data_IF_895099469724
#
_entry.id   IF_895099469724
#
_cell.length_a   1.000
_cell.length_b   1.000
_cell.length_c   1.000
_cell.angle_alpha   90.00
_cell.angle_beta   90.00
_cell.angle_gamma   90.00
#
_symmetry.space_group_name_H-M   'P 1'
#
loop_
_entity.id
_entity.type
_entity.pdbx_description
1 polymer ?
#
# COMPACT_ATOMS: atom_id res chain seq x y z
N UNK A 1 14.31 1.42 -13.47
CA UNK A 1 14.25 3.16 -13.78
C UNK A 1 14.83 3.85 -12.63
N UNK A 2 13.90 4.07 -11.75
CA UNK A 2 14.31 4.54 -10.64
C UNK A 2 15.70 3.66 -10.00
N UNK A 3 16.02 2.48 -9.98
CA UNK A 3 17.40 2.05 -9.55
C UNK A 3 18.22 2.86 -10.68
N UNK A 4 18.43 2.34 -11.41
CA UNK A 4 18.86 3.24 -12.45
C UNK A 4 19.64 4.15 -12.53
N UNK A 5 18.66 5.23 -11.93
CA UNK A 5 18.74 6.58 -11.82
C UNK A 5 19.12 7.34 -10.70
N UNK A 6 19.69 5.94 -9.76
CA UNK A 6 20.08 6.36 -8.42
C UNK A 6 18.94 7.17 -7.23
N UNK A 7 18.08 6.61 -7.81
CA UNK A 7 16.60 7.50 -7.12
C UNK A 7 16.02 6.73 -5.52
N UNK A 8 16.09 7.59 -4.89
CA UNK A 8 15.47 6.96 -3.00
C UNK A 8 13.97 7.08 -3.83
N UNK A 9 13.84 5.76 -3.13
CA UNK A 9 11.76 5.97 -3.60
C UNK A 9 11.19 5.17 -1.87
N UNK A 10 9.71 5.39 -1.82
CA UNK A 10 9.15 4.71 -1.23
C UNK A 10 8.05 4.39 -1.40
N UNK A 11 7.28 3.50 -1.24
CA UNK A 11 5.93 2.83 -1.90
C UNK A 11 5.06 2.88 -1.14
N UNK A 12 3.80 3.80 -1.04
CA UNK A 12 2.65 3.51 0.06
C UNK A 12 1.39 3.21 -1.14
N UNK A 13 0.81 1.99 -0.62
CA UNK A 13 -0.39 1.72 -1.60
C UNK A 13 -1.45 0.82 -0.55
N UNK A 14 -2.48 1.29 -0.68
CA UNK A 14 -3.59 0.57 -0.45
C UNK A 14 -4.28 -0.83 -0.74
N UNK A 15 -3.54 -0.91 -2.15
CA UNK A 15 -3.88 -2.45 -2.55
C UNK A 15 -2.96 -3.34 -1.44
N UNK A 16 -3.45 -4.54 -1.66
CA UNK A 16 -3.32 -5.99 -0.66
C UNK A 16 -2.59 -6.63 -1.37
N UNK A 17 -2.61 -7.06 -2.89
CA UNK A 17 -1.88 -8.02 -3.62
C UNK A 17 -0.30 -8.59 -3.47
N UNK A 18 0.34 -7.58 -2.51
CA UNK A 18 1.71 -7.52 -3.01
C UNK A 18 2.48 -7.87 -4.21
N UNK A 19 1.79 -6.93 -5.28
CA UNK A 19 2.46 -6.90 -6.69
C UNK A 19 3.86 -5.82 -6.62
N UNK A 20 4.17 -4.58 -5.93
CA UNK A 20 5.12 -4.14 -5.30
C UNK A 20 6.12 -5.12 -5.12
N UNK A 21 6.42 -6.39 -4.28
CA UNK A 21 7.16 -7.11 -3.99
C UNK A 21 7.45 -8.09 -5.27
N UNK A 22 6.56 -8.68 -5.96
CA UNK A 22 6.34 -9.11 -7.03
C UNK A 22 7.03 -8.71 -8.33
N UNK A 23 7.17 -7.35 -8.20
CA UNK A 23 8.24 -6.45 -9.42
C UNK A 23 9.40 -6.28 -8.65
N UNK A 24 9.92 -7.07 -7.75
CA UNK A 24 11.22 -6.66 -7.04
C UNK A 24 11.22 -5.45 -6.45
N UNK A 25 10.48 -4.45 -6.26
CA UNK A 25 10.63 -3.55 -4.82
C UNK A 25 11.27 -3.66 -3.85
N UNK A 26 12.04 -3.43 -3.03
CA UNK A 26 12.63 -3.41 -1.76
C UNK A 26 10.93 -3.72 -0.34
N UNK A 27 11.39 -4.62 0.03
CA UNK A 27 10.11 -4.97 0.91
C UNK A 27 10.06 -3.73 2.16
N UNK A 28 11.64 -3.59 2.34
CA UNK A 28 11.32 -2.36 3.19
C UNK A 28 11.19 -1.32 3.06
N UNK A 29 11.19 -0.80 1.84
CA UNK A 29 10.35 0.55 1.14
C UNK A 29 8.98 0.42 0.75
N UNK A 30 8.27 -0.04 1.25
CA UNK A 30 6.88 -0.78 0.99
C UNK A 30 6.17 -0.70 2.31
N UNK A 31 4.72 0.54 2.24
CA UNK A 31 3.58 0.73 3.14
C UNK A 31 2.72 0.28 2.53
N UNK A 32 1.99 -0.76 3.58
CA UNK A 32 0.76 -1.72 2.56
C UNK A 32 -0.06 -1.01 3.96
N UNK A 33 -1.33 0.11 3.40
CA UNK A 33 -1.65 0.50 4.42
C UNK A 33 -3.29 -0.07 5.18
N UNK A 34 -3.55 -1.23 4.21
CA UNK A 34 -4.51 -1.86 4.20
C UNK A 34 -4.30 -3.45 4.82
N UNK A 35 -2.94 -3.70 4.85
CA UNK A 35 -2.46 -4.74 4.83
C UNK A 35 -1.91 -5.49 3.80
N UNK A 36 -2.16 -6.85 3.47
CA UNK A 36 -1.58 -7.73 3.00
C UNK A 36 -2.19 -9.21 2.48
N UNK A 37 -2.65 -9.70 1.86
CA UNK A 37 -2.95 -11.02 1.31
C UNK A 37 -2.08 -12.17 1.58
N UNK A 38 -0.90 -12.08 1.59
CA UNK A 38 0.23 -12.74 1.58
C UNK A 38 0.63 -13.04 3.09
N UNK A 39 0.14 -12.27 4.19
CA UNK A 39 0.01 -12.60 5.40
C UNK A 39 -1.30 -13.21 6.48
N UNK A 40 -1.36 -13.71 7.40
CA UNK A 40 -2.61 -14.01 7.98
C UNK A 40 -2.36 -13.58 9.12
N UNK A 41 -3.58 -13.89 10.09
CA UNK A 41 -3.85 -13.67 11.48
C UNK A 41 -5.06 -14.47 12.01
N UNK A 42 -4.96 -14.99 13.17
CA UNK A 42 -5.93 -15.42 13.40
C UNK A 42 -7.56 -14.49 13.53
N UNK A 43 -8.54 -14.67 13.48
CA UNK A 43 -9.74 -14.25 13.65
C UNK A 43 -10.40 -14.02 15.07
N UNK A 44 -9.56 -14.52 16.44
CA UNK A 44 -9.96 -14.42 17.11
C UNK A 44 -9.09 -13.49 18.43
N UNK A 45 -7.65 -13.30 17.71
CA UNK A 45 -6.52 -12.64 18.12
C UNK A 45 -5.78 -13.57 19.12
N UNK A 46 -6.24 -15.27 19.42
CA UNK A 46 -4.94 -15.69 20.31
C UNK A 46 -4.15 -15.59 20.85
N UNK A 47 -3.59 -15.16 19.58
CA UNK A 47 -1.67 -14.36 20.12
C UNK A 47 -2.04 -13.09 18.56
N UNK A 48 -0.72 -11.92 19.52
CA UNK A 48 -0.86 -10.93 18.65
C UNK A 48 0.14 -11.20 17.37
N UNK A 49 0.48 -12.03 16.68
CA UNK A 49 1.21 -12.09 15.11
C UNK A 49 0.45 -12.76 14.29
N UNK A 50 0.89 -11.74 13.22
CA UNK A 50 1.00 -12.31 11.71
C UNK A 50 2.00 -12.91 11.36
N UNK A 51 1.35 -13.79 10.48
CA UNK A 51 2.30 -15.06 9.87
C UNK A 51 2.12 -14.73 8.65
N UNK A 52 3.17 -15.45 7.43
CA UNK A 52 2.68 -15.58 6.10
C UNK A 52 1.80 -16.59 5.59
N UNK A 53 1.40 -16.05 4.73
CA UNK A 53 0.47 -17.01 3.79
C UNK A 53 0.66 -18.53 3.83
N UNK A 54 0.08 -19.47 3.88
CA UNK A 54 0.13 -20.66 3.23
C UNK A 54 0.82 -20.66 1.54
N UNK A 55 1.59 -21.23 1.57
CA UNK A 55 2.57 -21.22 0.45
C UNK A 55 1.80 -22.57 -0.81
N UNK A 56 0.36 -23.21 -0.25
CA UNK A 56 -0.23 -23.77 -1.06
C UNK A 56 -1.37 -22.86 -1.80
N UNK A 57 -2.14 -22.69 -2.74
CA UNK A 57 -3.60 -22.30 -3.51
C UNK A 57 -4.40 -22.59 -3.00
N UNK A 58 -4.85 -21.70 -1.98
CA UNK A 58 -6.69 -22.12 -1.60
C UNK A 58 -7.58 -22.84 -2.62
N UNK A 59 -7.92 -23.65 -2.27
CA UNK A 59 -9.07 -24.12 -3.20
C UNK A 59 -10.01 -23.76 -3.21
N UNK A 60 -10.60 -22.58 -4.03
CA UNK A 60 -11.62 -22.09 -3.92
C UNK A 60 -12.95 -21.86 -5.12
N UNK A 61 -13.64 -22.74 -4.74
CA UNK A 61 -14.97 -22.20 -5.41
C UNK A 61 -15.73 -21.37 -5.24
N UNK A 62 -15.36 -20.58 -6.59
CA UNK A 62 -15.56 -18.96 -7.17
C UNK A 62 -17.10 -19.15 -7.23
N UNK A 63 -17.74 -20.26 -7.97
CA UNK A 63 -19.30 -20.29 -8.42
C UNK A 63 -20.62 -20.42 -6.36
N UNK A 64 -19.85 -20.97 -6.13
CA UNK A 64 -20.31 -21.29 -4.98
C UNK A 64 -20.17 -20.16 -3.75
N UNK A 65 -19.11 -20.04 -3.77
CA UNK A 65 -18.07 -18.79 -3.05
C UNK A 65 -17.60 -19.50 -1.39
N UNK A 66 -16.96 -21.00 -1.72
CA UNK A 66 -16.61 -21.86 -0.89
C UNK A 66 -14.96 -22.14 -1.13
N UNK A 67 -14.79 -22.41 0.08
CA UNK A 67 -13.06 -23.27 0.25
C UNK A 67 -13.33 -24.30 1.06
N UNK A 68 -12.22 -25.52 0.48
CA UNK A 68 -12.59 -27.07 1.54
C UNK A 68 -11.66 -27.00 2.24
N UNK A 69 -10.33 -25.84 2.26
CA UNK A 69 -9.47 -26.49 3.26
C UNK A 69 -9.24 -24.90 3.75
N UNK A 70 -10.05 -24.36 5.00
CA UNK A 70 -10.68 -23.31 5.33
C UNK A 70 -9.06 -23.39 6.28
N UNK A 71 -8.33 -22.25 6.11
CA UNK A 71 -6.74 -22.22 6.73
C UNK A 71 -7.07 -21.71 8.18
N UNK A 72 -6.61 -22.44 9.44
CA UNK A 72 -6.39 -22.45 10.52
C UNK A 72 -5.17 -21.58 11.26
N UNK A 73 -5.52 -21.42 12.47
CA UNK A 73 -4.20 -20.35 13.41
C UNK A 73 -3.00 -21.94 14.10
N UNK A 74 -2.40 -21.48 13.48
CA UNK A 74 -1.20 -22.55 14.11
C UNK A 74 -1.17 -22.84 15.82
N UNK A 75 -1.47 -21.59 16.02
CA UNK A 75 -1.64 -21.24 17.57
C UNK A 75 -2.97 -21.76 18.79
N UNK A 76 -4.13 -21.96 17.97
CA UNK A 76 -5.45 -22.16 18.67
C UNK A 76 -5.96 -22.84 17.75
N UNK A 77 -5.63 -23.36 16.48
CA UNK A 77 -6.71 -24.46 15.55
C UNK A 77 -7.88 -23.36 15.19
N UNK A 78 -7.91 -22.05 15.46
CA UNK A 78 -9.23 -21.58 14.91
C UNK A 78 -9.23 -21.26 13.61
N UNK A 79 -10.05 -20.82 12.85
CA UNK A 79 -10.03 -20.04 11.91
C UNK A 79 -8.99 -18.86 11.42
N UNK A 80 -7.93 -18.94 10.70
CA UNK A 80 -7.55 -17.93 10.13
C UNK A 80 -7.99 -17.20 9.07
N UNK A 81 -7.59 -15.78 8.66
CA UNK A 81 -8.04 -15.19 7.99
C UNK A 81 -6.66 -14.25 7.22
N UNK A 82 -7.04 -13.86 5.83
CA UNK A 82 -5.38 -12.90 5.57
C UNK A 82 -5.54 -11.55 6.27
N UNK A 83 -4.61 -11.03 6.54
CA UNK A 83 -4.18 -9.71 7.64
C UNK A 83 -4.95 -8.38 6.23
N UNK A 84 -5.88 -8.44 6.38
CA UNK A 84 -6.02 -7.13 5.46
C UNK A 84 -7.41 -6.07 6.29
N UNK A 85 -7.25 -5.40 6.48
CA UNK A 85 -7.69 -4.29 7.00
C UNK A 85 -9.43 -4.28 6.54
N UNK A 86 -10.83 -4.52 6.86
CA UNK A 86 -11.62 -4.10 6.38
C UNK A 86 -12.87 -3.18 6.93
N UNK A 87 -13.77 -2.91 6.48
CA UNK A 87 -14.85 -1.72 7.74
C UNK A 87 -15.03 -2.65 8.66
N UNK A 88 -15.08 -1.75 9.38
CA UNK A 88 -15.26 -1.76 10.93
C UNK A 88 -14.96 -3.20 11.70
N UNK A 89 -13.49 -3.71 10.92
CA UNK A 89 -12.47 -4.64 11.30
C UNK A 89 -11.63 -4.52 12.98
N UNK A 90 -12.43 -4.16 13.94
CA UNK A 90 -11.62 -4.19 15.13
C UNK A 90 -11.08 -4.87 16.11
N UNK A 91 -10.67 -6.12 15.09
CA UNK A 91 -9.99 -7.20 15.29
C UNK A 91 -8.09 -7.32 14.08
N UNK A 92 -8.44 -6.66 13.49
CA UNK A 92 -7.25 -6.56 12.27
C UNK A 92 -5.77 -5.73 13.29
N UNK A 93 -4.57 -6.67 12.74
CA UNK A 93 -3.45 -7.14 13.67
C UNK A 93 -2.40 -6.09 12.60
N UNK A 94 -2.61 -4.54 13.34
CA UNK A 94 -1.68 -3.58 12.34
C UNK A 94 -0.27 -3.68 12.81
N UNK A 95 -0.04 -4.38 13.48
CA UNK A 95 1.46 -4.62 13.76
C UNK A 95 2.66 -4.54 12.60
N UNK A 96 2.59 -5.25 11.65
CA UNK A 96 3.14 -5.63 10.13
C UNK A 96 3.05 -4.15 9.86
N UNK A 97 2.13 -3.43 9.42
CA UNK A 97 1.65 -2.35 8.24
C UNK A 97 2.38 -0.87 9.54
N UNK A 98 2.42 -0.96 11.46
CA UNK A 98 2.96 -0.30 11.87
C UNK A 98 4.33 -0.37 11.92
N UNK A 99 5.14 -1.51 11.71
CA UNK A 99 6.66 -1.74 11.40
C UNK A 99 7.24 -0.83 10.08
N UNK A 100 5.95 -0.82 9.09
CA UNK A 100 6.35 -0.15 7.69
C UNK A 100 6.06 1.07 8.15
N UNK A 101 5.34 1.53 9.02
CA UNK A 101 5.04 3.02 8.48
C UNK A 101 5.93 3.69 9.12
N UNK A 102 6.77 2.59 10.39
CA UNK A 102 7.78 3.39 11.34
C UNK A 102 9.08 3.39 10.01
N UNK A 103 9.60 2.78 9.19
CA UNK A 103 10.60 2.75 8.34
C UNK A 103 10.34 3.71 7.41
N UNK A 104 9.18 4.27 7.06
CA UNK A 104 8.51 5.69 5.82
C UNK A 104 8.79 6.86 6.87
N UNK A 105 8.41 6.91 8.35
CA UNK A 105 8.69 7.79 9.19
C UNK A 105 10.18 8.22 9.27
N UNK A 106 11.42 6.78 9.61
CA UNK A 106 12.40 7.37 10.09
C UNK A 106 13.15 7.56 8.21
N UNK A 107 12.78 6.93 7.18
CA UNK A 107 13.04 7.23 5.75
C UNK A 107 13.05 8.88 5.22
N UNK A 108 11.47 9.40 5.76
CA UNK A 108 11.11 10.63 4.94
C UNK A 108 11.88 11.69 6.19
N UNK A 109 12.18 11.81 7.27
CA UNK A 109 12.48 12.50 8.43
C UNK A 109 13.77 13.15 7.76
N UNK A 110 14.34 12.17 7.21
CA UNK A 110 15.71 12.76 6.84
C UNK A 110 16.43 13.34 5.22
N UNK A 111 14.86 13.96 4.38
CA UNK A 111 14.35 14.26 2.76
C UNK A 111 14.23 15.57 3.31
N UNK A 112 14.41 16.61 2.50
CA UNK A 112 14.14 17.55 2.59
C UNK A 112 13.33 18.51 1.10
N UNK A 113 13.10 17.34 0.19
CA UNK A 113 11.83 17.66 -0.75
C UNK A 113 11.76 16.34 -0.92
N UNK A 114 10.23 16.25 -1.58
CA UNK A 114 9.84 14.89 -2.12
C UNK A 114 9.04 15.01 -3.78
N UNK A 115 8.94 14.24 -4.38
CA UNK A 115 7.63 14.07 -5.77
C UNK A 115 6.87 13.05 -5.07
N UNK A 116 6.03 13.16 -5.39
CA UNK A 116 4.84 12.20 -4.85
C UNK A 116 4.25 11.90 -6.07
N UNK A 117 4.37 10.69 -6.87
CA UNK A 117 3.83 9.96 -7.92
C UNK A 117 2.81 9.34 -7.22
N UNK A 118 1.43 10.01 -7.33
CA UNK A 118 0.23 9.54 -6.87
C UNK A 118 -0.81 8.58 -8.35
N UNK A 119 -1.13 6.89 -8.44
CA UNK A 119 -2.08 6.58 -9.26
C UNK A 119 -2.94 6.03 -8.70
N UNK A 120 -3.88 6.27 -9.76
CA UNK A 120 -5.62 5.84 -9.51
C UNK A 120 -5.82 6.03 -7.82
N UNK A 121 -5.64 6.90 -7.54
CA UNK A 121 -5.81 7.12 -5.88
C UNK A 121 -7.71 7.75 -5.79
N UNK A 122 -8.94 6.97 -5.51
CA UNK A 122 -9.73 6.99 -5.49
C UNK A 122 -10.18 8.40 -4.54
N UNK A 123 -11.40 8.74 -4.35
CA UNK A 123 -12.21 9.77 -3.87
C UNK A 123 -12.93 9.18 -2.50
N UNK A 124 -13.72 7.70 -2.75
CA UNK A 124 -14.58 7.25 -1.76
C UNK A 124 -13.57 6.72 -0.67
N UNK A 125 -12.99 6.34 -1.17
CA UNK A 125 -11.19 5.71 0.63
C UNK A 125 -10.23 6.81 0.28
N UNK A 126 -10.74 7.56 0.60
CA UNK A 126 -9.20 8.47 0.39
C UNK A 126 -8.07 8.73 0.60
N UNK A 127 -7.49 7.21 1.25
CA UNK A 127 -6.27 7.10 1.97
C UNK A 127 -5.06 7.96 1.32
N UNK A 128 -4.78 7.39 0.14
CA UNK A 128 -3.47 7.26 -0.50
C UNK A 128 -3.91 8.91 -0.90
N UNK A 129 -4.76 9.20 -1.15
CA UNK A 129 -5.02 10.98 -1.57
C UNK A 129 -4.66 11.61 -0.05
N UNK A 130 -5.13 11.62 0.92
CA UNK A 130 -4.61 12.33 2.03
C UNK A 130 -3.19 12.08 2.49
N UNK A 131 -3.06 10.84 2.54
CA UNK A 131 -1.67 10.70 2.54
C UNK A 131 -0.53 11.37 1.71
N UNK A 132 -0.98 11.28 0.14
CA UNK A 132 0.14 12.21 -0.67
C UNK A 132 -0.19 13.75 -0.65
N UNK A 133 -1.40 14.01 -0.23
CA UNK A 133 -1.53 16.10 0.08
C UNK A 133 -0.71 16.14 1.61
N UNK A 134 -1.04 15.09 2.18
CA UNK A 134 -0.56 15.68 3.69
C UNK A 134 1.02 15.62 3.91
N UNK A 135 1.71 14.43 3.17
CA UNK A 135 3.19 14.80 3.12
C UNK A 135 3.66 15.53 2.01
N UNK A 136 2.90 15.74 0.86
CA UNK A 136 3.33 17.02 0.11
C UNK A 136 3.82 18.01 0.73
N UNK A 137 2.76 19.24 1.26
CA UNK A 137 2.48 19.78 2.27
C UNK A 137 3.25 20.01 3.25
N UNK A 138 3.59 18.37 4.26
CA UNK A 138 4.93 18.83 4.47
C UNK A 138 5.93 18.97 4.45
N UNK A 139 6.35 18.60 3.41
CA UNK A 139 7.78 18.75 2.68
C UNK A 139 7.95 20.28 2.05
N UNK A 140 6.64 20.63 1.68
CA UNK A 140 6.93 21.99 1.08
C UNK A 140 7.39 23.16 2.21
N UNK A 141 6.78 22.79 3.48
CA UNK A 141 7.42 23.56 4.53
C UNK A 141 8.59 23.24 4.86
N UNK A 142 9.48 22.15 4.06
CA UNK A 142 10.71 22.19 4.58
C UNK A 142 11.40 23.10 3.52
N UNK A 143 11.03 22.87 2.50
CA UNK A 143 12.22 22.82 1.00
C UNK A 143 11.58 22.71 0.40
N UNK A 144 10.89 21.57 -0.26
CA UNK A 144 9.70 21.15 -1.45
C UNK A 144 9.09 20.12 -1.67
N UNK A 145 7.97 20.31 -1.76
CA UNK A 145 7.10 18.83 -2.32
C UNK A 145 5.82 18.96 -3.19
N UNK A 146 6.08 18.52 -3.93
CA UNK A 146 5.36 18.42 -5.10
C UNK A 146 4.64 16.73 -5.76
N UNK A 147 3.38 17.09 -5.93
CA UNK A 147 2.17 15.78 -6.26
C UNK A 147 2.11 16.22 -7.60
N UNK A 148 2.28 14.81 -8.16
CA UNK A 148 2.28 14.85 -9.65
C UNK A 148 1.05 13.26 -9.35
N UNK A 149 -0.28 13.85 -9.68
CA UNK A 149 -1.87 13.04 -9.43
C UNK A 149 -2.10 12.36 -10.87
N UNK A 150 -2.05 11.21 -10.95
CA UNK A 150 -2.15 10.48 -12.51
C UNK A 150 -3.46 9.55 -12.19
N UNK A 151 -4.55 10.37 -12.85
CA UNK A 151 -5.82 9.46 -12.50
C UNK A 151 -6.78 10.05 -13.69
N UNK A 152 -7.31 8.66 -14.27
CA UNK A 152 -8.17 8.64 -15.98
C UNK A 152 -9.42 9.38 -15.54
N UNK A 153 -9.80 9.54 -13.91
CA UNK A 153 -11.39 9.99 -14.00
C UNK A 153 -11.04 11.51 -12.65
N UNK A 154 -10.06 11.18 -11.85
CA UNK A 154 -10.06 12.05 -10.76
C UNK A 154 -8.70 12.17 -10.24
N UNK A 155 -8.08 13.32 -11.21
CA UNK A 155 -7.28 13.80 -11.36
C UNK A 155 -6.66 14.79 -10.97
N UNK A 156 -7.85 15.87 -10.48
CA UNK A 156 -8.00 17.00 -9.72
C UNK A 156 -6.68 17.05 -8.36
N UNK A 157 -6.18 18.47 -8.83
CA UNK A 157 -5.18 19.04 -7.73
C UNK A 157 -5.84 20.44 -7.02
N UNK A 158 -4.96 20.37 -6.02
CA UNK A 158 -5.19 22.07 -5.23
C UNK A 158 -4.49 22.83 -5.25
N UNK A 159 -2.81 22.10 -5.25
CA UNK A 159 -2.06 23.49 -5.39
C UNK A 159 -1.11 24.82 -6.53
N UNK A 160 -0.96 25.10 -6.95
CA UNK A 160 -0.12 25.66 -8.07
C UNK A 160 0.67 24.73 -8.65
N UNK A 161 1.73 24.48 -7.92
CA UNK A 161 2.50 23.90 -8.00
C UNK A 161 2.67 22.26 -8.17
N UNK A 162 1.93 21.69 -8.28
CA UNK A 162 1.15 20.27 -8.17
C UNK A 162 0.51 20.00 -9.55
N UNK A 163 0.64 19.05 -9.69
CA UNK A 163 0.64 17.96 -11.33
C UNK A 163 -0.36 17.60 -11.46
N UNK A 164 -1.48 17.82 -12.46
CA UNK A 164 -2.80 16.79 -12.38
C UNK A 164 -2.30 16.11 -14.29
N UNK A 165 -2.71 14.85 -14.42
CA UNK A 165 -2.80 13.76 -15.47
C UNK A 165 -3.94 13.10 -15.84
N UNK A 166 -4.38 13.40 -16.51
CA UNK A 166 -5.95 12.60 -16.63
C UNK A 166 -5.18 11.70 -17.81
N UNK A 167 -4.78 10.44 -17.21
CA UNK A 167 -4.23 9.42 -18.41
C UNK A 167 -4.16 8.29 -17.24
N UNK A 168 -4.73 6.62 -17.84
CA UNK A 168 -3.82 5.58 -17.04
C UNK A 168 -2.69 5.58 -16.39
N UNK A 169 -2.27 4.51 -15.42
CA UNK A 169 -1.07 4.66 -15.05
C UNK A 169 -0.22 3.90 -15.94
N UNK A 170 -0.23 2.94 -16.74
CA UNK A 170 0.49 2.37 -17.40
C UNK A 170 0.65 3.56 -18.91
N UNK A 171 -0.04 4.24 -19.74
CA UNK A 171 0.63 5.39 -19.95
C UNK A 171 1.22 6.05 -19.66
N UNK A 172 0.98 6.44 -18.35
CA UNK A 172 1.81 7.95 -18.05
C UNK A 172 3.02 7.25 -17.82
N UNK A 173 3.45 6.20 -17.13
CA UNK A 173 4.63 5.86 -16.75
C UNK A 173 5.07 5.15 -18.40
N UNK A 174 4.60 5.14 -19.34
CA UNK A 174 5.53 4.84 -20.72
C UNK A 174 5.90 5.93 -21.37
N UNK A 175 5.31 7.02 -20.87
CA UNK A 175 5.30 8.64 -21.45
C UNK A 175 6.63 9.20 -20.78
N UNK A 176 6.72 8.91 -19.18
CA UNK A 176 7.82 9.94 -18.08
C UNK A 176 8.77 8.84 -18.65
N UNK A 177 8.84 7.45 -18.62
CA UNK A 177 10.49 6.74 -18.61
C UNK A 177 10.91 6.38 -19.91
N UNK A 178 10.11 6.73 -21.37
CA UNK A 178 10.73 6.68 -23.05
C UNK A 178 10.06 5.31 -23.30
#
# INVERSE_FOLDING_TARGET
>A
YLEENEKEYFVFTSNVDGHFQKAGYDSDRIVEIHGSINFFQCTVECVKKVWDAPDNELNIDISNMTIEDIPICPYCSRVARPNILMFDDWFWMEKRTYAQKMRYRKWIKEKKSVVVLEFGAGKVIPTVRNFSEEETYKMERKESGTLIRINPQDESVWRDQDIAIKMGAFEAIRKIVG
#
